data_IF_410679356392
#
_entry.id   IF_410679356392
#
_cell.length_a   1.000
_cell.length_b   1.000
_cell.length_c   1.000
_cell.angle_alpha   90.00
_cell.angle_beta   90.00
_cell.angle_gamma   90.00
#
_symmetry.space_group_name_H-M   'P 1'
#
loop_
_entity.id
_entity.type
_entity.pdbx_description
1 polymer ?
#
# COMPACT_ATOMS: atom_id res chain seq x y z
N UNK A 1 -32.61 41.59 -34.81
CA UNK A 1 -31.16 41.72 -35.00
C UNK A 1 -30.80 40.48 -34.18
N UNK A 2 -30.17 39.77 -34.39
CA UNK A 2 -29.46 38.37 -33.55
C UNK A 2 -28.46 38.92 -33.11
N UNK A 3 -28.20 38.54 -31.69
CA UNK A 3 -27.03 38.99 -30.11
C UNK A 3 -25.82 37.23 -30.92
N UNK A 4 -25.43 37.50 -31.53
CA UNK A 4 -24.39 36.02 -31.23
C UNK A 4 -23.54 36.47 -30.48
N UNK A 5 -23.31 35.42 -29.24
CA UNK A 5 -22.67 35.33 -28.38
C UNK A 5 -21.62 34.34 -28.39
N UNK A 6 -20.49 35.22 -28.79
CA UNK A 6 -19.29 34.73 -28.92
C UNK A 6 -18.89 33.97 -28.07
N UNK A 7 -18.75 32.25 -28.11
CA UNK A 7 -18.62 31.25 -26.78
C UNK A 7 -17.27 31.54 -26.37
N UNK A 8 -16.13 31.90 -26.87
CA UNK A 8 -14.63 32.24 -26.82
C UNK A 8 -13.81 33.59 -26.09
N UNK A 9 -15.56 34.53 -25.45
CA UNK A 9 -14.66 35.82 -24.88
C UNK A 9 -13.68 35.31 -23.66
N UNK A 10 -14.58 34.22 -22.44
CA UNK A 10 -13.60 34.18 -21.36
C UNK A 10 -11.89 33.80 -21.85
N UNK A 11 -12.00 33.59 -23.41
CA UNK A 11 -9.92 33.06 -23.47
C UNK A 11 -9.30 34.05 -24.08
N UNK A 12 -9.88 35.01 -24.51
CA UNK A 12 -9.63 36.41 -25.40
C UNK A 12 -8.60 37.57 -23.88
N UNK A 13 -8.81 37.11 -22.58
CA UNK A 13 -7.97 37.86 -21.78
C UNK A 13 -7.04 37.14 -21.23
N UNK A 14 -6.90 35.38 -21.49
CA UNK A 14 -5.67 34.74 -21.32
C UNK A 14 -4.51 34.81 -22.33
N UNK A 15 -3.98 36.01 -21.85
CA UNK A 15 -2.46 36.07 -22.38
C UNK A 15 -1.74 34.82 -22.55
N UNK A 16 -1.52 33.58 -22.87
CA UNK A 16 -0.16 32.54 -22.54
C UNK A 16 0.97 33.30 -22.90
N UNK A 17 1.40 33.76 -23.17
CA UNK A 17 2.96 34.31 -23.49
C UNK A 17 3.23 35.26 -21.99
N UNK A 18 2.19 36.05 -21.48
CA UNK A 18 2.49 36.35 -20.39
C UNK A 18 2.90 35.71 -19.12
N UNK A 19 2.07 34.25 -19.15
CA UNK A 19 1.66 33.52 -18.17
C UNK A 19 3.32 33.28 -18.32
N UNK A 20 3.36 32.22 -19.14
CA UNK A 20 4.55 31.20 -19.97
C UNK A 20 5.98 32.26 -19.58
N UNK A 21 5.73 33.48 -19.81
CA UNK A 21 6.94 34.50 -19.04
C UNK A 21 7.47 34.65 -17.69
N UNK A 22 6.26 34.78 -17.05
CA UNK A 22 6.44 35.11 -15.60
C UNK A 22 6.76 33.59 -15.19
N UNK A 23 6.26 32.02 -15.68
CA UNK A 23 6.78 31.08 -15.04
C UNK A 23 7.51 30.46 -15.92
N UNK A 24 8.22 31.28 -16.72
CA UNK A 24 9.45 30.13 -17.63
C UNK A 24 10.29 29.77 -16.76
N UNK A 25 11.06 30.49 -15.50
CA UNK A 25 11.96 29.57 -14.93
C UNK A 25 10.93 28.29 -14.24
N UNK A 26 10.31 28.76 -13.77
CA UNK A 26 9.65 27.26 -13.10
C UNK A 26 9.44 26.39 -14.06
N UNK A 27 8.92 26.44 -15.33
CA UNK A 27 8.55 25.52 -15.90
C UNK A 27 9.86 25.02 -16.29
N UNK A 28 10.47 25.76 -16.56
CA UNK A 28 12.25 25.26 -17.02
C UNK A 28 12.93 24.58 -15.71
N UNK A 29 13.30 24.92 -14.29
CA UNK A 29 13.70 23.60 -13.42
C UNK A 29 13.08 22.56 -13.50
N UNK A 30 11.56 22.62 -13.49
CA UNK A 30 10.70 21.59 -13.35
C UNK A 30 10.83 20.71 -14.32
N UNK A 31 11.04 20.93 -16.06
CA UNK A 31 11.29 20.06 -17.20
C UNK A 31 12.89 19.43 -16.71
N UNK A 32 14.20 19.67 -16.26
CA UNK A 32 15.33 20.12 -15.79
C UNK A 32 15.08 18.99 -14.30
N UNK A 33 14.20 19.21 -14.04
CA UNK A 33 13.99 17.85 -12.77
C UNK A 33 13.87 16.82 -13.08
N UNK A 34 12.29 16.49 -13.82
CA UNK A 34 11.92 15.40 -14.27
C UNK A 34 12.82 14.78 -15.56
N UNK A 35 13.55 15.71 -16.29
CA UNK A 35 14.74 15.24 -16.87
C UNK A 35 15.72 14.39 -16.29
N UNK A 36 16.46 14.89 -15.41
CA UNK A 36 17.31 14.22 -14.55
C UNK A 36 17.18 13.39 -13.76
N UNK A 37 15.82 13.00 -13.07
CA UNK A 37 15.09 12.38 -12.64
C UNK A 37 14.67 11.00 -13.70
N UNK A 38 14.54 10.96 -14.52
CA UNK A 38 14.55 9.58 -15.70
C UNK A 38 16.03 9.40 -15.70
N UNK A 39 17.01 10.54 -16.50
CA UNK A 39 18.32 9.44 -16.63
C UNK A 39 18.69 9.40 -15.40
N UNK A 40 19.07 9.71 -14.25
CA UNK A 40 19.55 9.10 -12.92
C UNK A 40 18.67 7.66 -12.62
N UNK A 41 17.62 7.87 -12.88
CA UNK A 41 16.78 6.32 -12.80
C UNK A 41 16.87 5.49 -13.44
N UNK A 42 17.22 6.10 -14.70
CA UNK A 42 18.02 4.93 -15.40
C UNK A 42 19.66 4.40 -15.30
N UNK A 43 20.36 5.08 -15.35
CA UNK A 43 21.68 5.30 -14.76
C UNK A 43 21.71 4.49 -13.81
N UNK A 44 21.38 4.37 -12.30
CA UNK A 44 21.17 3.54 -11.32
C UNK A 44 20.95 2.63 -11.22
N UNK A 45 19.59 2.30 -11.75
CA UNK A 45 18.73 1.42 -11.64
C UNK A 45 19.51 0.02 -12.39
N UNK A 46 20.50 0.13 -13.31
CA UNK A 46 21.62 -0.61 -14.49
C UNK A 46 22.33 -1.37 -13.28
N UNK A 47 23.09 -0.34 -12.64
CA UNK A 47 24.10 -0.63 -11.25
C UNK A 47 24.00 -0.89 -9.93
N UNK A 48 22.32 -0.54 -9.76
CA UNK A 48 22.25 -1.23 -8.12
C UNK A 48 20.63 -1.85 -8.32
N UNK A 49 20.87 -3.53 -8.58
CA UNK A 49 19.69 -3.86 -8.24
C UNK A 49 18.97 -3.78 -7.26
N UNK A 50 17.53 -3.99 -7.57
CA UNK A 50 16.48 -3.35 -6.89
C UNK A 50 16.35 -2.58 -5.09
N UNK A 51 17.02 -1.73 -5.01
CA UNK A 51 17.35 -1.73 -3.30
C UNK A 51 16.08 -0.72 -3.40
N UNK A 52 15.50 -0.52 -1.76
CA UNK A 52 14.31 0.11 -1.54
C UNK A 52 15.56 1.77 -1.77
N UNK A 53 16.60 1.76 -1.42
CA UNK A 53 16.96 3.30 -1.34
C UNK A 53 17.87 3.69 -2.59
N UNK A 54 17.54 3.06 -3.37
CA UNK A 54 17.74 3.37 -5.22
C UNK A 54 16.68 4.45 -5.66
N UNK A 55 15.64 5.07 -4.87
CA UNK A 55 14.62 5.80 -5.03
C UNK A 55 15.03 7.06 -4.56
N UNK A 56 15.64 7.38 -2.92
CA UNK A 56 16.00 8.07 -2.27
C UNK A 56 17.44 9.03 -2.86
N UNK A 57 18.53 8.30 -3.21
CA UNK A 57 19.53 8.59 -3.97
C UNK A 57 19.21 9.06 -5.32
N UNK A 58 18.10 8.53 -6.13
CA UNK A 58 17.77 8.96 -7.43
C UNK A 58 17.67 10.18 -7.45
N UNK A 59 16.18 10.17 -6.35
CA UNK A 59 15.97 12.03 -6.31
C UNK A 59 17.03 12.64 -6.02
N UNK A 60 18.00 12.43 -4.67
CA UNK A 60 18.87 13.33 -4.26
C UNK A 60 19.65 13.82 -5.71
N UNK A 61 19.89 12.97 -6.47
CA UNK A 61 20.94 12.95 -7.80
C UNK A 61 20.45 13.53 -8.39
N UNK A 62 18.93 13.89 -9.03
CA UNK A 62 18.22 13.98 -9.76
C UNK A 62 18.36 15.85 -9.96
N UNK A 63 17.84 16.28 -8.18
CA UNK A 63 17.54 17.51 -7.73
C UNK A 63 19.07 18.26 -7.98
N UNK A 64 19.97 17.50 -7.37
CA UNK A 64 21.19 18.49 -7.33
C UNK A 64 22.27 18.41 -9.13
N UNK A 65 21.67 17.26 -10.12
CA UNK A 65 21.83 17.81 -11.24
C UNK A 65 20.88 19.36 -11.88
N UNK A 66 19.59 18.95 -11.67
CA UNK A 66 18.66 20.41 -11.85
C UNK A 66 19.22 21.53 -11.16
N UNK A 67 19.53 21.30 -10.41
CA UNK A 67 20.11 22.94 -9.42
C UNK A 67 21.30 22.96 -10.60
N UNK A 68 21.67 22.30 -10.22
CA UNK A 68 23.20 22.34 -11.08
C UNK A 68 23.19 23.20 -12.56
N UNK A 69 22.54 22.72 -13.08
CA UNK A 69 22.32 23.13 -14.80
C UNK A 69 21.43 24.27 -14.88
N UNK A 70 20.75 24.12 -13.65
CA UNK A 70 19.57 25.26 -13.89
C UNK A 70 20.69 26.92 -13.77
N UNK A 71 21.24 26.48 -12.73
CA UNK A 71 21.92 27.99 -12.43
C UNK A 71 23.05 27.96 -13.29
N UNK A 72 23.87 26.89 -13.77
CA UNK A 72 25.12 26.90 -14.04
C UNK A 72 25.53 27.13 -15.60
N UNK A 73 23.88 26.46 -16.11
CA UNK A 73 23.81 26.79 -17.65
C UNK A 73 22.95 28.08 -18.51
N UNK A 74 21.80 27.85 -17.27
CA UNK A 74 20.50 28.88 -17.93
C UNK A 74 20.97 30.17 -17.29
N UNK A 75 21.28 30.36 -15.89
CA UNK A 75 21.58 32.04 -15.65
C UNK A 75 22.35 32.47 -15.58
N UNK A 76 23.54 31.80 -16.92
CA UNK A 76 24.82 32.34 -16.84
C UNK A 76 26.18 31.98 -15.75
N UNK A 77 27.12 31.27 -16.02
CA UNK A 77 28.31 31.75 -15.74
C UNK A 77 28.48 32.02 -14.85
N UNK A 78 28.97 30.84 -13.35
CA UNK A 78 30.19 30.92 -12.42
C UNK A 78 30.31 32.34 -11.36
N UNK A 79 29.23 33.07 -11.31
CA UNK A 79 29.50 34.11 -9.83
C UNK A 79 28.35 33.92 -9.13
N UNK A 80 28.81 32.47 -8.12
CA UNK A 80 27.91 32.02 -7.05
C UNK A 80 28.64 32.93 -5.53
N UNK A 81 28.07 34.22 -5.99
CA UNK A 81 28.04 34.89 -4.45
C UNK A 81 27.09 34.58 -4.17
N UNK A 82 27.24 33.82 -2.56
CA UNK A 82 26.25 33.49 -2.28
C UNK A 82 25.18 35.42 -1.65
N UNK A 83 25.19 35.93 -2.29
CA UNK A 83 23.80 37.49 -2.47
C UNK A 83 23.17 37.23 -3.61
N UNK A 84 23.60 36.82 -4.52
CA UNK A 84 22.95 35.84 -6.02
C UNK A 84 21.66 35.57 -5.37
N UNK A 85 21.82 34.13 -4.74
CA UNK A 85 20.71 33.11 -4.17
C UNK A 85 19.62 33.47 -3.31
N UNK A 86 20.00 34.49 -2.80
CA UNK A 86 18.63 35.14 -1.93
C UNK A 86 18.97 33.83 -0.71
N UNK A 87 18.14 33.84 0.18
CA UNK A 87 17.71 33.12 1.32
C UNK A 87 17.71 32.12 0.86
N UNK A 88 16.51 31.91 -0.36
CA UNK A 88 16.37 30.42 -0.44
C UNK A 88 17.00 29.18 -1.02
N UNK A 89 18.05 29.91 -2.10
CA UNK A 89 18.99 29.18 -2.92
C UNK A 89 20.23 28.32 -1.71
N UNK A 90 20.18 29.18 -0.40
CA UNK A 90 20.71 28.92 0.25
C UNK A 90 19.91 27.99 1.37
N UNK A 91 18.86 28.13 1.87
CA UNK A 91 18.32 26.73 2.11
C UNK A 91 17.96 25.42 1.57
N UNK A 92 17.80 25.66 0.27
CA UNK A 92 17.46 24.60 -1.12
C UNK A 92 19.25 24.10 -0.69
N UNK A 93 20.31 24.85 -0.69
CA UNK A 93 21.19 23.87 -0.61
C UNK A 93 21.36 23.17 0.65
N UNK A 94 21.24 23.78 2.01
CA UNK A 94 21.40 22.62 2.92
C UNK A 94 20.24 22.03 3.02
N UNK A 95 19.31 22.23 2.46
CA UNK A 95 19.11 20.82 2.48
C UNK A 95 19.61 19.56 1.53
N UNK A 96 19.71 19.58 0.85
CA UNK A 96 20.62 19.00 -0.49
C UNK A 96 21.56 18.07 0.37
N UNK A 97 22.80 19.28 1.35
CA UNK A 97 23.90 18.73 1.63
C UNK A 97 23.23 17.77 2.95
N UNK A 98 22.45 18.21 3.74
CA UNK A 98 21.39 17.30 4.68
C UNK A 98 21.30 15.90 4.40
N UNK A 99 20.47 15.99 3.40
CA UNK A 99 20.11 15.06 2.29
C UNK A 99 21.01 13.72 1.93
N UNK A 100 22.19 14.36 1.26
CA UNK A 100 23.13 13.67 1.18
C UNK A 100 24.47 12.94 2.21
N UNK A 101 24.43 13.84 3.19
CA UNK A 101 24.95 13.37 4.67
C UNK A 101 24.03 12.07 4.99
N UNK A 102 22.37 12.36 5.43
CA UNK A 102 21.85 11.84 6.32
C UNK A 102 21.49 10.00 5.11
N UNK A 103 22.07 10.20 3.86
CA UNK A 103 22.11 9.19 2.75
C UNK A 103 23.22 8.54 3.03
N UNK A 104 23.99 8.92 3.30
CA UNK A 104 25.78 8.08 3.14
C UNK A 104 25.44 7.17 4.50
N UNK A 105 25.28 8.18 5.54
CA UNK A 105 24.95 7.32 6.94
C UNK A 105 24.18 6.14 6.83
N UNK A 106 22.63 6.48 6.26
CA UNK A 106 21.95 5.14 5.98
C UNK A 106 22.80 3.76 5.23
N UNK A 107 23.34 4.43 4.46
CA UNK A 107 24.17 3.71 3.31
C UNK A 107 25.66 2.59 4.25
N UNK A 108 25.78 3.20 4.94
CA UNK A 108 26.55 2.58 5.72
C UNK A 108 25.81 1.36 6.84
N UNK A 109 24.65 1.71 6.56
CA UNK A 109 23.70 0.23 7.87
C UNK A 109 22.95 0.94 8.96
N UNK A 110 22.96 2.06 9.58
CA UNK A 110 22.94 2.76 10.53
C UNK A 110 21.44 2.60 10.36
N UNK A 111 20.66 2.43 11.79
CA UNK A 111 18.98 2.74 11.76
C UNK A 111 18.95 3.81 11.74
N UNK A 112 17.51 4.60 11.01
CA UNK A 112 17.12 5.63 10.50
C UNK A 112 17.50 6.59 12.02
N UNK A 113 16.68 6.08 13.26
CA UNK A 113 16.57 6.41 14.60
C UNK A 113 17.92 7.27 15.10
N UNK A 114 18.99 6.32 14.69
CA UNK A 114 20.76 7.23 15.24
C UNK A 114 21.07 7.78 14.07
N UNK A 115 20.65 7.43 12.66
CA UNK A 115 21.32 8.19 11.27
C UNK A 115 21.26 9.39 11.07
N UNK A 116 19.77 9.62 11.26
CA UNK A 116 19.16 11.06 11.79
C UNK A 116 19.81 12.27 12.85
N UNK A 117 19.81 12.03 14.24
CA UNK A 117 21.10 12.61 14.71
C UNK A 117 22.21 12.73 14.52
N UNK A 118 22.57 11.66 13.85
CA UNK A 118 24.78 11.81 13.44
C UNK A 118 24.12 12.27 12.02
N UNK A 119 23.33 12.73 10.95
CA UNK A 119 23.27 13.55 10.17
C UNK A 119 23.07 14.92 10.56
N UNK A 120 22.10 15.01 11.14
CA UNK A 120 22.32 16.58 11.50
C UNK A 120 23.76 16.71 12.52
N UNK A 121 23.75 16.29 13.34
CA UNK A 121 25.32 16.57 14.15
C UNK A 121 26.21 16.52 13.25
N UNK A 122 26.72 16.18 12.30
CA UNK A 122 27.46 16.41 11.44
C UNK A 122 27.48 17.50 10.23
N UNK A 123 26.47 17.55 9.86
CA UNK A 123 25.82 18.70 8.98
C UNK A 123 25.73 20.34 9.57
N UNK A 124 25.25 20.23 10.85
CA UNK A 124 25.65 21.42 11.70
C UNK A 124 27.23 21.06 11.93
N UNK A 125 28.15 20.69 12.34
CA UNK A 125 29.29 20.83 12.53
C UNK A 125 29.65 21.09 10.94
N UNK A 126 29.72 20.88 9.69
CA UNK A 126 30.06 21.08 8.56
C UNK A 126 29.69 22.85 8.10
N UNK A 127 28.49 22.97 8.51
CA UNK A 127 27.95 24.77 8.60
C UNK A 127 28.99 25.19 9.14
N UNK A 128 29.13 25.05 10.08
CA UNK A 128 30.15 25.80 11.58
C UNK A 128 31.31 25.82 10.99
N UNK A 129 31.83 24.74 10.26
CA UNK A 129 33.22 25.19 9.99
C UNK A 129 33.58 25.42 8.67
N UNK A 130 32.63 25.22 7.66
CA UNK A 130 32.40 25.39 5.90
C UNK A 130 32.23 26.88 5.72
N UNK A 131 31.68 27.29 6.45
CA UNK A 131 30.78 28.72 6.24
C UNK A 131 30.31 29.59 7.52
N UNK A 132 31.23 30.06 8.08
CA UNK A 132 31.24 30.49 9.67
C UNK A 132 30.31 31.91 9.51
N UNK A 133 30.46 32.58 8.52
CA UNK A 133 29.12 34.38 7.95
C UNK A 133 28.13 33.87 7.91
N UNK A 134 27.59 32.49 7.06
CA UNK A 134 26.35 32.11 7.46
C UNK A 134 25.59 31.69 8.65
N UNK A 135 26.20 31.42 9.91
CA UNK A 135 25.44 31.21 11.07
C UNK A 135 25.47 33.24 11.43
N UNK A 136 26.49 33.58 11.23
CA UNK A 136 26.69 34.95 11.26
C UNK A 136 25.16 35.94 10.84
N UNK A 137 24.97 35.90 9.73
CA UNK A 137 23.72 35.62 8.70
C UNK A 137 22.55 35.57 9.22
N UNK A 138 22.21 33.95 9.67
CA UNK A 138 21.09 33.29 10.05
C UNK A 138 21.18 34.46 11.52
N UNK A 139 22.27 34.87 12.54
CA UNK A 139 22.06 34.91 13.95
C UNK A 139 21.47 36.29 13.72
N UNK A 140 21.68 37.64 12.86
CA UNK A 140 21.26 38.67 12.30
C UNK A 140 19.99 39.09 11.67
N UNK A 141 19.53 38.21 11.32
CA UNK A 141 18.47 38.04 10.20
C UNK A 141 17.16 37.43 10.59
N UNK A 142 17.25 36.44 11.83
CA UNK A 142 16.53 35.34 12.24
C UNK A 142 17.30 34.66 13.64
N UNK A 143 17.23 35.49 14.22
CA UNK A 143 18.19 34.75 15.78
C UNK A 143 17.49 33.92 16.41
N UNK A 144 16.08 33.63 16.37
CA UNK A 144 15.27 32.20 16.96
C UNK A 144 15.76 31.22 16.29
N UNK A 145 15.94 30.85 15.26
CA UNK A 145 16.38 30.01 14.03
C UNK A 145 17.84 29.57 14.47
N UNK A 146 18.67 30.20 14.89
CA UNK A 146 19.78 29.99 15.70
C UNK A 146 19.67 29.22 16.86
N UNK A 147 19.13 29.68 17.23
CA UNK A 147 18.75 28.78 18.50
C UNK A 147 18.04 27.42 18.64
N UNK A 148 17.23 27.43 17.91
CA UNK A 148 16.34 26.04 17.65
C UNK A 148 17.39 25.01 16.71
N UNK A 149 18.54 25.53 15.70
CA UNK A 149 19.51 24.88 15.45
C UNK A 149 20.16 24.19 16.32
N UNK A 150 21.33 25.41 17.32
CA UNK A 150 21.68 24.75 18.43
C UNK A 150 21.00 23.91 19.69
N UNK A 151 19.79 24.31 19.93
CA UNK A 151 19.10 22.85 20.98
C UNK A 151 18.78 21.76 19.63
N UNK A 152 18.60 21.59 19.05
CA UNK A 152 18.48 20.15 17.96
C UNK A 152 20.31 19.64 18.03
N UNK A 153 21.03 20.85 17.60
CA UNK A 153 22.31 20.15 17.75
C UNK A 153 22.76 19.33 19.03
N UNK A 154 22.56 19.97 20.48
CA UNK A 154 22.79 19.57 21.64
C UNK A 154 21.78 18.00 21.89
N UNK A 155 20.71 18.06 21.48
CA UNK A 155 19.73 17.10 21.62
C UNK A 155 20.51 15.67 20.59
N UNK A 156 20.72 16.22 19.39
CA UNK A 156 21.50 15.56 18.29
C UNK A 156 22.82 14.65 18.75
N UNK A 157 23.68 15.74 19.35
CA UNK A 157 24.54 15.20 20.46
C UNK A 157 24.51 14.03 21.43
N UNK A 158 23.46 14.53 22.17
CA UNK A 158 23.24 13.66 23.16
C UNK A 158 22.57 12.57 22.95
N UNK A 159 21.83 12.65 21.83
CA UNK A 159 21.58 11.04 21.19
C UNK A 159 22.46 10.14 20.48
N UNK A 160 23.29 10.54 20.31
CA UNK A 160 24.60 10.19 19.42
C UNK A 160 25.20 9.63 20.38
N UNK A 161 25.98 10.33 21.68
CA UNK A 161 26.31 9.81 22.78
C UNK A 161 25.75 9.09 23.50
N UNK A 162 24.42 9.21 23.51
CA UNK A 162 23.80 7.99 24.43
C UNK A 162 23.54 6.22 23.84
N UNK A 163 23.85 6.91 22.36
CA UNK A 163 23.61 5.80 21.48
C UNK A 163 24.82 5.30 21.68
N UNK A 164 26.18 5.74 21.57
CA UNK A 164 27.15 5.24 21.80
C UNK A 164 27.41 4.89 22.83
N UNK A 165 27.54 4.78 24.00
CA UNK A 165 27.13 4.59 25.23
C UNK A 165 26.83 3.36 26.04
N UNK A 166 25.02 3.69 25.47
CA UNK A 166 24.18 2.35 25.61
C UNK A 166 24.57 0.73 24.63
N UNK A 167 26.09 1.15 23.52
CA UNK A 167 26.78 0.58 22.68
C UNK A 167 27.64 -0.26 23.41
N UNK A 168 28.16 0.17 24.84
CA UNK A 168 29.55 0.41 25.44
C UNK A 168 29.46 -0.16 26.90
N UNK A 169 27.97 -0.01 26.98
CA UNK A 169 27.20 -0.70 28.19
C UNK A 169 26.98 -2.31 28.19
N UNK A 170 27.11 -2.86 26.82
CA UNK A 170 26.21 -3.76 26.42
C UNK A 170 27.59 -4.72 26.81
N UNK A 171 27.59 -5.44 27.74
CA UNK A 171 28.74 -6.51 28.32
C UNK A 171 29.50 -7.22 27.04
N UNK A 172 30.39 -7.41 27.47
CA UNK A 172 31.74 -8.14 26.55
C UNK A 172 31.18 -9.68 25.82
N UNK A 173 30.54 -10.16 27.09
CA UNK A 173 30.05 -11.43 27.10
C UNK A 173 28.44 -11.67 26.41
N UNK A 174 27.68 -10.10 26.30
CA UNK A 174 26.65 -9.91 25.21
C UNK A 174 27.23 -9.41 24.05
N UNK A 175 28.10 -8.57 23.89
CA UNK A 175 28.85 -8.51 22.38
C UNK A 175 29.12 -9.61 21.82
N UNK A 176 29.78 -10.68 22.71
CA UNK A 176 30.11 -12.49 22.10
C UNK A 176 28.90 -13.00 21.91
N UNK A 177 27.68 -13.05 22.84
CA UNK A 177 26.81 -13.65 22.44
C UNK A 177 26.16 -13.10 21.06
N UNK A 178 26.47 -11.46 20.93
CA UNK A 178 25.87 -11.16 19.31
C UNK A 178 26.80 -11.65 18.69
N UNK A 179 28.01 -11.66 18.39
CA UNK A 179 29.00 -12.05 17.57
C UNK A 179 28.77 -13.74 17.45
N UNK A 180 28.30 -14.56 18.46
CA UNK A 180 27.78 -16.04 18.45
C UNK A 180 26.62 -16.21 17.57
N UNK A 181 26.04 -15.18 17.95
CA UNK A 181 24.47 -15.04 17.20
C UNK A 181 24.25 -14.31 15.65
N UNK A 182 25.19 -13.73 15.20
CA UNK A 182 25.84 -13.05 14.26
C UNK A 182 27.03 -14.07 13.40
N UNK A 183 26.42 -15.26 12.98
CA UNK A 183 26.98 -16.09 12.20
C UNK A 183 27.68 -15.37 11.21
N UNK A 184 29.44 -15.11 11.42
CA UNK A 184 29.94 -14.87 10.35
C UNK A 184 30.65 -15.99 9.11
N UNK A 185 29.71 -17.07 9.20
CA UNK A 185 29.74 -17.90 8.66
C UNK A 185 28.75 -17.77 7.51
N UNK A 186 29.33 -17.61 5.98
CA UNK A 186 28.43 -17.23 5.09
C UNK A 186 27.11 -17.86 5.10
N UNK A 187 25.84 -17.54 5.30
CA UNK A 187 24.72 -18.09 5.27
C UNK A 187 24.20 -18.99 4.13
N UNK A 188 24.36 -20.10 4.70
CA UNK A 188 24.35 -21.18 3.31
C UNK A 188 22.88 -20.23 2.38
N UNK A 189 23.11 -20.72 1.66
CA UNK A 189 22.00 -20.13 -0.05
C UNK A 189 20.62 -21.08 0.59
N UNK A 190 20.80 -21.57 1.38
CA UNK A 190 19.51 -21.96 2.15
C UNK A 190 18.45 -21.43 3.02
N UNK A 191 19.72 -21.12 4.08
CA UNK A 191 18.69 -19.99 5.07
C UNK A 191 18.29 -18.71 4.59
N UNK A 192 18.73 -18.45 3.57
CA UNK A 192 18.47 -17.00 2.95
C UNK A 192 16.75 -17.50 2.19
N UNK A 193 17.21 -18.51 1.83
CA UNK A 193 15.11 -18.69 1.07
C UNK A 193 14.65 -18.96 2.34
N UNK A 194 14.84 -19.75 2.86
CA UNK A 194 14.24 -20.01 4.40
C UNK A 194 13.28 -18.97 4.46
N UNK A 195 14.38 -17.84 5.38
CA UNK A 195 14.37 -16.36 5.41
C UNK A 195 12.25 -15.75 4.45
N UNK A 196 13.39 -15.79 3.33
CA UNK A 196 12.14 -15.42 2.20
C UNK A 196 11.39 -15.87 2.47
N UNK A 197 10.80 -17.26 2.17
CA UNK A 197 10.19 -18.19 2.37
C UNK A 197 8.73 -17.97 3.19
N UNK A 198 9.37 -17.55 4.41
CA UNK A 198 8.88 -17.21 5.62
C UNK A 198 8.28 -15.80 5.87
N UNK A 199 8.86 -14.67 5.04
CA UNK A 199 8.73 -14.10 4.62
C UNK A 199 7.18 -13.96 3.89
N UNK A 200 7.13 -14.64 2.98
CA UNK A 200 6.30 -14.61 1.95
C UNK A 200 5.20 -14.82 2.30
N UNK A 201 5.17 -16.21 3.54
CA UNK A 201 3.83 -16.67 4.14
C UNK A 201 3.34 -15.88 5.04
N UNK A 202 4.16 -14.50 5.65
CA UNK A 202 3.50 -14.15 6.36
C UNK A 202 2.89 -12.68 5.80
N UNK A 203 3.69 -12.57 5.04
CA UNK A 203 2.54 -11.92 3.69
C UNK A 203 1.36 -12.71 3.44
N UNK A 204 1.06 -13.41 3.19
CA UNK A 204 0.23 -14.32 2.43
C UNK A 204 -1.05 -14.20 3.76
N UNK A 205 -0.24 -14.91 5.02
CA UNK A 205 -1.44 -14.73 6.01
C UNK A 205 -2.10 -13.09 6.68
N UNK A 206 -1.05 -12.06 6.19
CA UNK A 206 -1.28 -11.33 6.59
C UNK A 206 -2.48 -10.67 5.87
N UNK A 207 -2.53 -10.49 4.40
CA UNK A 207 -3.48 -10.40 3.20
C UNK A 207 -4.86 -11.12 3.54
N UNK A 208 -4.81 -12.34 3.94
CA UNK A 208 -5.74 -13.42 3.94
C UNK A 208 -6.60 -12.68 5.44
N UNK A 209 -6.00 -12.56 6.13
CA UNK A 209 -6.51 -11.84 7.91
C UNK A 209 -7.18 -10.52 7.46
N UNK A 210 -6.08 -9.62 7.19
CA UNK A 210 -6.57 -7.82 7.04
C UNK A 210 -7.21 -8.02 6.21
N UNK A 211 -7.68 -8.56 4.21
CA UNK A 211 -8.44 -7.95 3.47
C UNK A 211 -9.44 -8.72 2.94
N UNK A 212 -9.30 -10.12 2.88
CA UNK A 212 -10.04 -11.10 2.22
C UNK A 212 -11.30 -11.31 3.57
N UNK A 213 -10.38 -11.96 4.67
CA UNK A 213 -11.52 -12.73 6.06
C UNK A 213 -12.40 -11.15 6.13
N UNK A 214 -12.27 -10.16 6.56
CA UNK A 214 -12.70 -8.57 6.92
C UNK A 214 -13.51 -8.20 5.70
N UNK A 215 -13.18 -8.80 4.44
CA UNK A 215 -14.16 -8.20 3.30
C UNK A 215 -15.38 -9.29 3.50
N UNK A 216 -15.09 -10.44 3.81
CA UNK A 216 -16.21 -11.47 3.58
C UNK A 216 -17.14 -11.31 4.99
N UNK A 217 -16.29 -10.85 5.95
CA UNK A 217 -17.38 -10.76 7.27
C UNK A 217 -18.25 -9.28 6.89
N UNK A 218 -17.93 -8.56 6.27
CA UNK A 218 -18.68 -7.33 6.24
C UNK A 218 -19.67 -7.80 4.83
N UNK A 219 -19.11 -8.65 4.13
CA UNK A 219 -20.13 -8.75 2.79
C UNK A 219 -21.60 -9.56 3.59
N UNK A 220 -21.07 -10.78 4.52
CA UNK A 220 -22.05 -11.35 5.00
C UNK A 220 -22.64 -10.30 6.01
N UNK A 221 -22.33 -9.39 6.64
CA UNK A 221 -23.27 -8.26 7.36
C UNK A 221 -23.96 -7.56 5.99
N UNK A 222 -23.55 -7.32 4.95
CA UNK A 222 -24.56 -6.63 3.64
C UNK A 222 -25.20 -7.62 3.19
N UNK A 223 -25.62 -8.76 3.39
CA UNK A 223 -26.67 -9.79 2.64
C UNK A 223 -27.94 -9.72 4.13
N UNK A 224 -27.15 -9.50 5.38
CA UNK A 224 -28.28 -9.58 6.53
C UNK A 224 -29.09 -8.20 6.43
N UNK A 225 -28.09 -7.37 5.90
CA UNK A 225 -28.98 -5.98 5.98
C UNK A 225 -29.83 -5.91 5.01
N UNK A 226 -29.42 -6.29 3.57
CA UNK A 226 -30.52 -6.69 2.06
C UNK A 226 -31.46 -7.76 2.62
N UNK A 227 -31.41 -8.46 3.51
CA UNK A 227 -32.44 -9.42 3.96
C UNK A 227 -33.66 -8.54 5.41
N UNK A 228 -32.86 -7.88 6.07
CA UNK A 228 -33.90 -6.66 6.56
C UNK A 228 -34.71 -5.54 5.74
N UNK A 229 -34.18 -4.90 5.12
CA UNK A 229 -34.68 -4.22 3.95
C UNK A 229 -35.69 -5.04 3.28
N UNK A 230 -35.51 -6.35 3.11
CA UNK A 230 -36.34 -7.23 2.22
C UNK A 230 -37.71 -7.44 3.10
N UNK A 231 -37.27 -7.60 4.46
CA UNK A 231 -38.59 -8.06 5.37
C UNK A 231 -39.16 -6.66 5.61
N UNK A 232 -39.27 -5.78 5.55
CA UNK A 232 -39.72 -4.48 6.00
C UNK A 232 -40.58 -4.14 4.76
N UNK A 233 -40.09 -4.61 3.46
CA UNK A 233 -40.99 -4.39 2.19
C UNK A 233 -42.05 -5.24 2.68
N UNK A 234 -41.82 -6.89 2.51
CA UNK A 234 -42.84 -7.69 2.81
C UNK A 234 -43.82 -7.48 3.79
N UNK A 235 -43.73 -7.11 5.13
CA UNK A 235 -44.41 -6.48 6.28
C UNK A 235 -45.32 -5.46 5.46
N UNK A 236 -44.65 -4.18 4.91
CA UNK A 236 -45.71 -3.10 4.62
C UNK A 236 -46.72 -3.84 3.39
N UNK A 237 -46.23 -4.72 2.74
CA UNK A 237 -47.26 -5.58 1.72
C UNK A 237 -47.88 -6.23 2.17
N UNK A 238 -47.39 -7.25 3.42
CA UNK A 238 -48.90 -7.88 4.06
C UNK A 238 -49.45 -7.09 4.96
N UNK A 239 -49.23 -5.79 5.39
CA UNK A 239 -50.39 -5.26 6.01
C UNK A 239 -51.24 -4.32 5.43
N UNK A 240 -51.18 -4.16 4.31
CA UNK A 240 -51.66 -2.89 3.04
C UNK A 240 -51.98 -3.55 1.89
N UNK A 241 -51.25 -4.48 1.60
CA UNK A 241 -51.93 -5.20 0.50
C UNK A 241 -51.98 -4.37 -0.95
N UNK A 242 -52.85 -3.97 -1.88
CA UNK A 242 -52.59 -3.27 -2.80
C UNK A 242 -52.92 -1.48 -2.43
N UNK A 243 -53.19 -1.40 -1.14
CA UNK A 243 -54.48 -0.07 -0.56
C UNK A 243 -53.01 0.68 0.20
N UNK A 244 -51.80 0.61 -0.22
CA UNK A 244 -50.64 1.60 0.25
C UNK A 244 -50.94 2.35 -0.06
N UNK A 245 -50.69 3.70 1.16
CA UNK A 245 -50.61 5.44 0.60
C UNK A 245 -49.23 5.82 0.05
N UNK A 246 -49.15 7.24 0.25
CA UNK A 246 -47.90 8.06 -0.56
C UNK A 246 -46.60 7.67 0.61
N UNK A 247 -47.27 7.17 2.05
CA UNK A 247 -46.05 7.17 2.95
C UNK A 247 -45.14 5.83 2.73
N UNK A 248 -46.17 4.43 2.63
CA UNK A 248 -45.55 3.39 3.01
C UNK A 248 -44.81 3.45 0.76
N UNK A 249 -45.81 3.64 0.19
CA UNK A 249 -44.85 3.85 -1.32
C UNK A 249 -43.58 4.31 -0.92
N UNK A 250 -43.45 5.40 -0.14
CA UNK A 250 -42.20 6.26 0.37
C UNK A 250 -41.14 5.37 0.51
N UNK A 251 -41.52 4.89 1.83
CA UNK A 251 -40.66 3.72 2.96
C UNK A 251 -40.16 1.90 1.82
N UNK A 252 -41.28 1.63 0.87
CA UNK A 252 -40.63 0.73 -0.01
C UNK A 252 -39.88 1.42 -1.03
N UNK A 253 -39.78 2.68 -1.68
CA UNK A 253 -38.77 2.82 -1.99
C UNK A 253 -37.29 3.34 -1.91
N UNK A 254 -37.57 3.53 -0.22
CA UNK A 254 -36.44 3.79 0.44
C UNK A 254 -35.53 2.65 0.17
N UNK A 255 -36.13 1.63 1.05
CA UNK A 255 -35.78 0.08 1.61
C UNK A 255 -35.01 -0.22 -0.30
N UNK A 256 -35.35 -0.24 -1.43
CA UNK A 256 -35.18 -0.74 -2.20
C UNK A 256 -33.83 -0.10 -3.32
N UNK A 257 -34.21 1.14 -2.51
CA UNK A 257 -33.01 2.39 -2.80
C UNK A 257 -31.47 1.96 -1.98
N UNK A 258 -32.02 1.18 -0.67
CA UNK A 258 -30.80 1.04 0.46
C UNK A 258 -30.20 -0.29 0.37
N UNK A 259 -31.44 -1.51 -0.67
CA UNK A 259 -30.84 -2.70 -1.28
C UNK A 259 -29.66 -2.56 -2.01
N UNK A 260 -30.64 -1.56 -3.23
CA UNK A 260 -29.85 -1.43 -4.59
C UNK A 260 -28.25 -1.30 -4.22
N UNK A 261 -28.04 0.18 -3.22
CA UNK A 261 -26.90 0.41 -2.90
C UNK A 261 -25.71 -0.21 -2.07
N UNK A 262 -26.37 -1.49 -1.27
CA UNK A 262 -25.96 -2.82 -0.79
C UNK A 262 -25.63 -4.10 -1.29
N UNK A 263 -25.83 -3.76 -2.89
CA UNK A 263 -25.76 -4.94 -3.22
C UNK A 263 -24.96 -4.45 -4.55
N UNK A 264 -24.47 -2.80 -4.40
CA UNK A 264 -23.12 -2.70 -5.48
C UNK A 264 -21.94 -2.99 -4.32
N UNK A 265 -21.87 -3.24 -3.46
CA UNK A 265 -20.91 -3.19 -2.55
C UNK A 265 -20.37 -4.42 -2.21
N UNK A 266 -21.21 -5.82 -2.42
CA UNK A 266 -21.23 -7.26 -2.66
C UNK A 266 -20.31 -7.11 -4.08
N UNK A 267 -21.05 -6.51 -5.16
CA UNK A 267 -20.33 -6.74 -6.13
C UNK A 267 -18.77 -6.31 -6.15
N UNK A 268 -18.53 -5.27 -5.65
CA UNK A 268 -17.39 -4.55 -5.68
C UNK A 268 -16.53 -5.44 -4.62
N UNK A 269 -16.74 -5.98 -3.39
CA UNK A 269 -16.53 -6.87 -2.98
C UNK A 269 -15.72 -8.21 -3.70
N UNK A 270 -16.95 -8.90 -4.28
CA UNK A 270 -16.94 -9.93 -5.25
C UNK A 270 -15.63 -9.81 -6.06
N UNK A 271 -15.25 -8.75 -6.22
CA UNK A 271 -14.05 -8.40 -7.58
C UNK A 271 -12.92 -8.69 -6.76
N UNK A 272 -12.49 -7.77 -5.68
CA UNK A 272 -12.00 -7.52 -4.66
C UNK A 272 -10.95 -9.07 -4.48
N UNK A 273 -11.82 -10.32 -3.86
CA UNK A 273 -11.61 -11.28 -3.67
C UNK A 273 -11.10 -12.21 -4.65
N UNK A 274 -11.40 -12.02 -6.05
CA UNK A 274 -11.45 -12.39 -7.20
C UNK A 274 -9.50 -12.03 -7.78
N UNK A 275 -9.36 -10.72 -7.50
CA UNK A 275 -8.26 -10.52 -7.74
C UNK A 275 -7.22 -10.45 -6.27
N UNK A 276 -7.64 -11.10 -4.87
CA UNK A 276 -6.65 -11.78 -4.27
C UNK A 276 -6.60 -13.43 -4.35
N UNK A 277 -7.90 -14.03 -4.68
CA UNK A 277 -7.43 -15.48 -4.98
C UNK A 277 -6.65 -15.67 -6.43
N UNK A 278 -7.21 -14.98 -7.29
CA UNK A 278 -5.92 -14.80 -8.58
C UNK A 278 -4.51 -14.58 -8.18
N UNK A 279 -4.48 -13.62 -7.26
CA UNK A 279 -2.93 -13.20 -6.84
C UNK A 279 -2.37 -14.72 -6.17
N UNK A 280 -2.95 -15.46 -5.10
CA UNK A 280 -2.79 -16.61 -4.81
C UNK A 280 -2.64 -17.53 -5.44
N UNK A 281 -2.78 -17.80 -6.40
CA UNK A 281 -3.07 -18.86 -7.55
C UNK A 281 -1.57 -18.83 -8.15
N UNK A 282 -1.01 -17.23 -9.07
CA UNK A 282 -0.40 -17.24 -9.82
C UNK A 282 0.90 -17.70 -8.39
N UNK A 283 0.83 -17.17 -7.30
CA UNK A 283 2.14 -17.84 -6.59
C UNK A 283 2.38 -18.99 -6.41
N UNK A 284 1.14 -19.71 -5.63
CA UNK A 284 1.19 -21.25 -5.47
C UNK A 284 1.83 -22.10 -6.56
N UNK A 285 1.18 -21.31 -7.85
CA UNK A 285 1.64 -21.87 -9.27
C UNK A 285 3.21 -22.21 -9.86
N UNK A 286 3.53 -20.30 -9.20
CA UNK A 286 5.03 -20.91 -9.43
C UNK A 286 5.88 -21.66 -8.90
N UNK A 287 5.39 -21.96 -7.48
CA UNK A 287 6.45 -22.47 -6.78
C UNK A 287 6.61 -24.05 -7.35
N UNK A 288 5.48 -24.15 -7.87
CA UNK A 288 4.89 -25.94 -7.81
C UNK A 288 6.11 -25.87 -8.75
N UNK A 289 6.72 -25.65 -9.83
CA UNK A 289 7.31 -26.41 -10.96
C UNK A 289 9.10 -26.22 -10.05
N UNK A 290 9.43 -25.53 -9.25
CA UNK A 290 10.29 -25.37 -8.61
C UNK A 290 10.59 -26.47 -7.61
N UNK A 291 9.59 -26.51 -7.02
CA UNK A 291 9.52 -27.47 -5.83
C UNK A 291 9.70 -29.24 -6.29
N UNK A 292 9.56 -29.49 -7.51
CA UNK A 292 9.43 -30.21 -8.39
C UNK A 292 10.59 -30.74 -8.90
N UNK A 293 11.22 -29.43 -8.92
CA UNK A 293 12.82 -29.87 -9.49
C UNK A 293 13.91 -30.05 -8.64
N UNK A 294 13.70 -29.44 -7.29
CA UNK A 294 14.50 -29.37 -5.99
C UNK A 294 14.02 -30.95 -5.76
N UNK A 295 12.41 -31.35 -5.56
CA UNK A 295 12.69 -32.58 -5.48
C UNK A 295 13.49 -33.63 -5.84
N UNK A 296 13.51 -33.57 -6.99
CA UNK A 296 13.85 -34.31 -8.72
C UNK A 296 15.92 -34.60 -8.23
N UNK A 297 15.96 -33.34 -7.36
CA UNK A 297 17.81 -33.47 -7.26
C UNK A 297 17.89 -33.38 -6.27
N UNK A 298 17.01 -33.39 -5.34
CA UNK A 298 17.45 -33.67 -3.53
C UNK A 298 18.10 -35.32 -3.70
N UNK A 299 18.87 -35.69 -2.56
CA UNK A 299 19.51 -37.11 -2.65
C UNK A 299 19.11 -36.84 -1.15
N UNK A 300 19.15 -36.18 0.00
CA UNK A 300 19.11 -36.56 1.46
C UNK A 300 17.39 -36.55 1.82
N UNK A 301 17.27 -37.93 2.00
CA UNK A 301 15.68 -38.72 2.15
C UNK A 301 15.01 -37.22 3.33
N UNK A 302 15.72 -37.17 4.04
CA UNK A 302 14.99 -36.17 5.58
C UNK A 302 14.48 -34.69 4.60
N UNK A 303 15.31 -34.22 3.80
CA UNK A 303 15.06 -33.09 3.34
C UNK A 303 14.05 -33.42 1.68
N UNK A 304 13.66 -34.05 1.42
CA UNK A 304 13.16 -34.88 -0.06
C UNK A 304 11.55 -35.11 0.80
N UNK A 305 11.35 -35.20 1.91
CA UNK A 305 10.44 -35.32 2.97
C UNK A 305 9.84 -34.11 3.13
N UNK A 306 10.53 -33.10 3.56
CA UNK A 306 10.24 -31.99 3.68
C UNK A 306 9.71 -31.26 2.02
N UNK A 307 10.48 -31.43 1.16
CA UNK A 307 10.35 -30.64 -0.24
C UNK A 307 8.71 -31.64 -0.62
N UNK A 308 8.38 -32.76 -0.36
CA UNK A 308 7.10 -33.30 -0.42
C UNK A 308 5.66 -32.85 0.66
N UNK A 309 5.83 -32.86 1.26
CA UNK A 309 5.13 -31.95 2.48
C UNK A 309 4.88 -30.66 2.10
N UNK A 310 5.78 -29.61 1.43
CA UNK A 310 5.71 -28.68 0.68
C UNK A 310 4.91 -28.77 -0.32
N UNK A 311 5.25 -29.47 -1.13
CA UNK A 311 4.40 -29.53 -2.44
C UNK A 311 3.10 -29.94 -2.39
N UNK A 312 2.70 -30.44 -1.21
CA UNK A 312 1.19 -31.08 -0.98
C UNK A 312 0.60 -30.32 -0.61
N UNK A 313 1.20 -29.23 0.40
CA UNK A 313 0.73 -27.95 0.65
C UNK A 313 0.43 -26.81 -0.31
N UNK A 314 1.53 -26.98 -1.40
CA UNK A 314 1.02 -25.89 -2.41
C UNK A 314 -0.22 -26.48 -3.40
N UNK A 315 0.05 -27.73 -3.40
CA UNK A 315 -1.28 -28.43 -4.67
C UNK A 315 -2.84 -28.29 -3.54
N UNK A 316 -2.52 -28.47 -2.07
CA UNK A 316 -3.93 -28.27 -0.97
C UNK A 316 -4.22 -26.72 -1.38
N UNK A 317 -3.33 -26.17 -1.40
CA UNK A 317 -4.00 -24.76 -1.51
C UNK A 317 -4.44 -24.08 -2.87
N UNK A 318 -3.64 -24.53 -3.90
CA UNK A 318 -4.50 -24.50 -5.19
C UNK A 318 -5.85 -25.37 -5.14
N UNK A 319 -6.77 -26.46 -4.81
CA UNK A 319 -7.85 -26.61 -4.21
C UNK A 319 -8.49 -26.23 -3.88
N UNK A 320 -7.97 -25.17 -2.77
CA UNK A 320 -8.56 -24.39 -1.69
C UNK A 320 -9.21 -22.97 -2.46
N UNK A 321 -8.57 -22.97 -3.45
CA UNK A 321 -8.39 -21.66 -4.64
C UNK A 321 -9.87 -21.72 -5.44
N UNK A 322 -9.52 -23.16 -6.31
CA UNK A 322 -10.75 -23.65 -6.87
C UNK A 322 -11.68 -23.72 -6.17
N UNK A 323 -11.94 -24.15 -5.00
CA UNK A 323 -13.37 -23.92 -4.10
C UNK A 323 -13.74 -22.73 -3.75
N UNK A 324 -12.84 -21.54 -3.46
CA UNK A 324 -12.89 -19.92 -3.85
C UNK A 324 -13.71 -19.63 -5.23
N UNK A 325 -13.13 -19.90 -6.01
CA UNK A 325 -13.75 -19.90 -7.41
C UNK A 325 -15.47 -20.32 -7.94
N UNK A 326 -15.38 -21.25 -7.49
CA UNK A 326 -16.77 -21.94 -7.21
C UNK A 326 -17.67 -20.97 -6.51
N UNK A 327 -17.04 -20.79 -4.94
CA UNK A 327 -18.08 -20.01 -4.65
C UNK A 327 -18.65 -18.78 -5.00
N UNK A 328 -17.55 -18.31 -5.62
CA UNK A 328 -17.82 -16.80 -6.29
C UNK A 328 -18.92 -16.52 -7.91
N UNK A 329 -18.55 -17.99 -8.55
CA UNK A 329 -19.35 -18.55 -9.37
C UNK A 329 -20.75 -18.54 -8.61
N UNK A 330 -21.21 -19.02 -7.72
CA UNK A 330 -22.65 -19.39 -7.35
C UNK A 330 -22.94 -17.60 -6.52
N UNK A 331 -22.07 -16.74 -6.20
CA UNK A 331 -22.79 -15.70 -5.46
C UNK A 331 -23.10 -14.90 -6.60
N UNK A 332 -22.38 -14.46 -7.84
CA UNK A 332 -22.47 -14.05 -9.05
C UNK A 332 -24.04 -14.62 -9.42
N UNK A 333 -24.57 -15.95 -9.65
CA UNK A 333 -25.33 -16.83 -10.03
C UNK A 333 -26.33 -16.03 -9.38
N UNK A 334 -26.68 -15.93 -7.99
CA UNK A 334 -27.32 -15.72 -6.80
C UNK A 334 -27.77 -14.20 -6.65
N UNK A 335 -26.80 -13.16 -7.14
CA UNK A 335 -26.89 -12.06 -7.45
C UNK A 335 -27.55 -11.95 -9.34
N UNK A 336 -27.61 -12.26 -9.63
CA UNK A 336 -28.08 -12.05 -10.86
C UNK A 336 -29.61 -12.50 -10.81
N UNK A 337 -30.11 -13.27 -10.26
CA UNK A 337 -31.09 -14.28 -10.35
C UNK A 337 -31.97 -13.38 -9.33
N UNK A 338 -31.29 -13.09 -7.99
CA UNK A 338 -32.36 -11.85 -7.05
C UNK A 338 -32.17 -10.62 -7.70
N UNK A 339 -31.63 -10.07 -8.54
CA UNK A 339 -31.70 -8.63 -9.21
C UNK A 339 -33.19 -9.04 -10.05
N UNK A 340 -32.99 -10.01 -10.96
CA UNK A 340 -34.51 -10.12 -12.03
C UNK A 340 -35.42 -10.79 -10.54
N UNK A 341 -36.02 -11.35 -9.70
CA UNK A 341 -36.62 -11.04 -8.58
C UNK A 341 -37.05 -9.98 -7.96
N UNK A 342 -36.35 -8.90 -7.98
CA UNK A 342 -36.60 -7.90 -7.33
C UNK A 342 -37.50 -7.40 -8.36
N UNK A 343 -36.50 -7.10 -9.64
CA UNK A 343 -37.25 -6.37 -11.05
C UNK A 343 -38.45 -6.45 -10.95
N UNK A 344 -38.69 -7.75 -11.36
CA UNK A 344 -40.21 -8.45 -10.85
C UNK A 344 -41.25 -8.38 -9.78
N UNK A 345 -40.91 -8.27 -8.76
CA UNK A 345 -41.61 -8.11 -7.92
C UNK A 345 -41.99 -6.61 -8.16
N UNK A 346 -41.28 -5.47 -7.95
CA UNK A 346 -41.40 -4.23 -8.09
C UNK A 346 -42.57 -3.76 -9.31
N UNK A 347 -42.13 -4.89 -10.53
CA UNK A 347 -43.72 -4.61 -11.56
C UNK A 347 -44.65 -5.41 -11.42
N UNK A 348 -44.70 -6.18 -10.27
CA UNK A 348 -45.73 -6.53 -9.80
C UNK A 348 -46.54 -5.72 -8.83
N UNK A 349 -45.97 -4.82 -8.24
CA UNK A 349 -46.65 -3.93 -7.42
C UNK A 349 -46.95 -2.71 -8.18
N UNK A 350 -46.42 -2.24 -9.47
CA UNK A 350 -46.98 -1.78 -10.42
C UNK A 350 -47.85 -1.65 -10.94
N UNK A 351 -48.46 -3.31 -11.07
CA UNK A 351 -49.27 -3.63 -11.69
C UNK A 351 -50.74 -3.90 -10.71
N UNK A 352 -50.49 -3.43 -9.54
CA UNK A 352 -51.39 -3.45 -8.74
C UNK A 352 -51.41 -5.23 -7.81
N UNK A 353 -50.16 -6.15 -8.53
CA UNK A 353 -50.20 -7.57 -8.07
C UNK A 353 -49.65 -7.50 -6.65
N UNK A 354 -50.21 -7.23 -5.43
CA UNK A 354 -49.69 -7.30 -4.52
C UNK A 354 -49.21 -8.36 -3.63
N UNK A 355 -50.16 -9.62 -3.56
CA UNK A 355 -50.08 -10.89 -3.03
C UNK A 355 -48.61 -11.60 -4.36
N UNK A 356 -48.74 -10.98 -5.88
CA UNK A 356 -47.99 -11.99 -6.29
C UNK A 356 -45.87 -11.05 -6.00
N UNK A 357 -46.16 -9.95 -5.88
CA UNK A 357 -44.76 -9.07 -5.48
C UNK A 357 -44.75 -9.83 -4.41
N UNK A 358 -45.76 -9.67 -2.89
CA UNK A 358 -45.17 -10.42 -1.63
C UNK A 358 -44.39 -11.74 -2.06
N UNK A 359 -44.96 -12.78 -2.54
CA UNK A 359 -44.33 -13.77 -3.09
C UNK A 359 -42.52 -14.47 -3.55
N UNK A 360 -42.66 -13.25 -4.49
CA UNK A 360 -41.06 -13.01 -5.02
C UNK A 360 -40.44 -12.55 -3.78
N UNK A 361 -40.81 -11.33 -3.05
CA UNK A 361 -39.54 -11.24 -2.23
C UNK A 361 -39.27 -11.90 -1.27
N UNK A 362 -40.84 -12.74 -0.79
CA UNK A 362 -40.53 -13.87 -0.03
C UNK A 362 -39.36 -15.04 -0.72
N UNK A 363 -39.21 -15.20 -1.79
CA UNK A 363 -38.11 -16.10 -2.38
C UNK A 363 -37.11 -15.07 -2.75
N UNK A 364 -36.46 -13.96 -2.86
CA UNK A 364 -35.26 -13.40 -2.77
C UNK A 364 -34.85 -13.57 -1.82
N UNK A 365 -36.03 -13.23 -0.62
CA UNK A 365 -35.01 -13.18 0.81
C UNK A 365 -34.63 -14.76 1.68
N UNK A 366 -35.60 -15.60 0.86
CA UNK A 366 -35.12 -17.08 0.73
C UNK A 366 -33.39 -17.10 0.06
N UNK A 367 -33.53 -16.90 -0.96
CA UNK A 367 -32.10 -17.13 -2.01
C UNK A 367 -30.78 -16.12 -0.98
N UNK A 368 -31.46 -14.76 -0.52
CA UNK A 368 -30.19 -14.23 0.47
C UNK A 368 -29.54 -15.08 1.92
N UNK A 369 -30.41 -16.24 2.34
CA UNK A 369 -30.19 -17.13 3.40
C UNK A 369 -29.49 -17.81 2.50
N UNK A 370 -29.09 -18.31 1.48
CA UNK A 370 -28.52 -19.05 0.49
C UNK A 370 -27.07 -18.59 -0.06
N UNK A 371 -27.20 -17.90 -0.01
CA UNK A 371 -26.00 -16.65 -0.42
C UNK A 371 -25.17 -16.49 0.86
N UNK A 372 -25.56 -16.15 2.06
CA UNK A 372 -24.92 -16.10 3.17
C UNK A 372 -24.61 -17.29 3.51
N UNK A 373 -25.14 -18.59 3.37
CA UNK A 373 -24.75 -20.10 3.24
C UNK A 373 -23.09 -20.06 2.95
N UNK A 374 -23.16 -19.25 1.50
CA UNK A 374 -21.72 -19.73 0.41
C UNK A 374 -21.09 -18.83 1.30
N UNK A 375 -21.32 -17.34 1.57
CA UNK A 375 -20.15 -16.95 2.40
C UNK A 375 -19.78 -16.55 3.44
N UNK A 376 -20.70 -18.17 4.14
CA UNK A 376 -19.73 -18.89 5.87
C UNK A 376 -19.27 -19.63 5.30
N UNK A 377 -19.30 -20.39 4.73
CA UNK A 377 -18.41 -21.41 3.58
C UNK A 377 -16.96 -20.65 3.24
N UNK A 378 -17.35 -20.14 2.48
CA UNK A 378 -15.90 -18.97 2.21
C UNK A 378 -15.33 -18.83 3.39
N UNK A 379 -15.69 -18.12 4.35
CA UNK A 379 -15.20 -17.44 5.53
C UNK A 379 -14.37 -18.97 6.24
N UNK A 380 -15.31 -20.18 6.44
CA UNK A 380 -14.53 -20.54 7.02
C UNK A 380 -13.18 -21.57 6.32
N UNK A 381 -13.32 -21.59 4.91
CA UNK A 381 -12.41 -22.23 4.17
C UNK A 381 -11.12 -20.70 4.13
N UNK A 382 -11.29 -19.75 4.39
CA UNK A 382 -10.40 -18.95 4.87
C UNK A 382 -9.77 -18.88 6.22
N UNK A 383 -10.20 -19.35 7.11
CA UNK A 383 -9.82 -19.70 8.57
C UNK A 383 -8.86 -20.85 8.40
N UNK A 384 -9.73 -21.71 7.48
CA UNK A 384 -8.82 -22.71 7.09
C UNK A 384 -7.45 -22.92 6.80
N UNK A 385 -7.09 -21.69 5.62
CA UNK A 385 -6.46 -21.37 5.06
C UNK A 385 -4.86 -20.62 6.67
N UNK A 386 -5.96 -19.76 6.68
CA UNK A 386 -4.98 -19.10 8.06
C UNK A 386 -4.52 -20.14 9.60
N UNK A 387 -4.98 -21.54 9.26
CA UNK A 387 -4.38 -22.36 10.43
C UNK A 387 -3.40 -23.08 9.28
N UNK A 388 -3.16 -23.63 8.24
CA UNK A 388 -2.52 -24.25 7.59
C UNK A 388 -1.44 -22.67 7.15
N UNK A 389 -1.47 -22.08 6.51
CA UNK A 389 -0.12 -21.01 6.85
C UNK A 389 0.85 -20.45 8.33
N UNK A 390 0.00 -21.10 9.55
CA UNK A 390 0.49 -20.84 11.13
C UNK A 390 1.40 -22.06 11.22
N UNK A 391 0.81 -23.54 10.15
CA UNK A 391 1.40 -24.50 10.53
C UNK A 391 3.26 -24.50 9.50
N UNK A 392 2.48 -23.81 8.52
CA UNK A 392 3.84 -23.38 7.67
C UNK A 392 4.99 -23.05 7.76
N UNK A 393 4.87 -21.81 8.88
CA UNK A 393 5.86 -20.77 9.43
C UNK A 393 6.30 -21.38 10.80
N UNK A 394 5.40 -22.36 11.16
CA UNK A 394 6.18 -22.92 12.48
C UNK A 394 6.82 -24.26 12.11
N UNK A 395 6.54 -24.91 10.89
CA UNK A 395 7.89 -25.93 10.31
C UNK A 395 8.50 -25.63 9.47
N UNK A 396 8.72 -24.33 8.92
CA UNK A 396 9.86 -23.89 8.58
C UNK A 396 10.85 -23.12 9.36
N UNK A 397 10.20 -22.51 10.57
CA UNK A 397 11.55 -22.13 11.92
C UNK A 397 11.93 -24.03 12.67
N UNK A 398 11.10 -24.34 12.42
CA UNK A 398 11.44 -26.09 12.91
C UNK A 398 12.66 -26.49 12.01
N UNK A 399 12.91 -26.01 11.29
CA UNK A 399 13.72 -26.89 10.15
C UNK A 399 14.92 -25.62 10.40
N UNK A 400 14.88 -24.47 10.54
CA UNK A 400 16.02 -24.02 11.13
C UNK A 400 16.76 -24.06 12.35
N UNK A 401 16.07 -24.47 13.47
CA UNK A 401 15.85 -24.69 14.90
C UNK A 401 17.00 -25.91 14.79
N UNK A 402 16.87 -26.95 13.97
CA UNK A 402 17.37 -28.31 13.96
C UNK A 402 18.46 -28.58 13.02
N UNK A 403 18.68 -27.09 12.90
CA UNK A 403 20.67 -27.18 11.95
C UNK A 403 21.08 -26.20 13.15
#
# INVERSE_FOLDING_TARGET
MPFTYDLLDPFSSIHPGSLISDYSDWILFTLLLFFFWAVVGIALRRQFEESRYLRVLGTSTALALAVGTYYSVYQGWLHLSLEGLGFFGAVLLFIVIFFIIFGLIRGFGMRTANALPLGFALFYVSLWAVIPNILYTIRETFPPVNGILLVLFVVSVFKVVTAFFRHLRSSPLDIARDLKKRDFAPRSSEDVEIDREEEQERGEMKLVKRKTMKLTGFEIKTVEEIGHYLEVMIGIIERKGGRMDAGEVAELTQALRQIGKREVLLTQGLELIKRHVNAYRRLHRKNLPELEKRFQNEKDPAKKKIIEEEMTYQKRMLQVLDFLEANESRILSFSQAFNKIIATAIQSLKGGSASEARDLLVRAHGGLREMKQVYEKQKNIEKYILTLDRRTIGDLKKEKDRR
#
